data_IF_195079868299
#
_entry.id   IF_195079868299
#
_cell.length_a   1.000
_cell.length_b   1.000
_cell.length_c   1.000
_cell.angle_alpha   90.00
_cell.angle_beta   90.00
_cell.angle_gamma   90.00
#
_symmetry.space_group_name_H-M   'P 1'
#
loop_
_entity.id
_entity.type
_entity.pdbx_description
1 polymer ?
#
# COMPACT_ATOMS: atom_id res chain seq x y z
N UNK A 1 4.02 6.38 -7.37
CA UNK A 1 3.28 6.03 -5.56
C UNK A 1 3.26 7.39 -4.57
N UNK A 2 1.66 7.75 -4.56
CA UNK A 2 1.38 8.73 -4.26
C UNK A 2 -0.26 7.98 -3.75
N UNK A 3 -0.93 7.51 -4.59
CA UNK A 3 -2.11 7.00 -4.52
C UNK A 3 -1.99 5.66 -2.92
N UNK A 4 -1.10 5.15 -2.75
CA UNK A 4 -1.05 4.55 -1.32
C UNK A 4 -1.08 5.28 0.03
N UNK A 5 -0.45 6.45 0.19
CA UNK A 5 -0.36 7.03 1.51
C UNK A 5 -1.63 8.15 1.29
N UNK A 6 -2.26 8.40 0.13
CA UNK A 6 -3.44 8.59 0.05
C UNK A 6 -4.71 8.29 0.68
N UNK A 7 -4.78 6.84 0.33
CA UNK A 7 -5.51 5.98 0.45
C UNK A 7 -5.38 6.06 2.05
N UNK A 8 -4.53 5.97 3.11
CA UNK A 8 -4.14 5.52 4.06
C UNK A 8 -4.60 6.57 5.09
N UNK A 9 -4.44 7.91 4.67
CA UNK A 9 -4.43 9.23 5.35
C UNK A 9 -6.04 9.31 5.36
N UNK A 10 -6.77 8.83 4.08
CA UNK A 10 -8.01 8.44 3.87
C UNK A 10 -8.39 7.74 4.81
N UNK A 11 -8.47 6.84 5.13
CA UNK A 11 -8.85 5.77 6.21
C UNK A 11 -8.59 6.14 7.43
N UNK A 12 -7.57 6.69 7.85
CA UNK A 12 -6.84 7.28 8.66
C UNK A 12 -8.22 8.27 9.59
N UNK A 13 -8.15 9.18 8.24
CA UNK A 13 -9.61 10.40 8.96
C UNK A 13 -10.74 10.04 8.73
N UNK A 14 -11.03 9.15 8.64
CA UNK A 14 -12.83 8.91 8.26
C UNK A 14 -12.85 8.21 9.64
N UNK A 15 -11.69 7.47 10.18
CA UNK A 15 -12.13 6.07 11.56
C UNK A 15 -12.66 6.62 12.80
N UNK A 16 -13.65 6.43 12.96
CA UNK A 16 -14.45 6.64 14.41
C UNK A 16 -13.89 7.04 15.22
N UNK A 17 -13.83 8.06 16.57
CA UNK A 17 -13.68 8.47 17.99
C UNK A 17 -14.24 8.44 18.82
N UNK A 18 -15.86 8.76 18.59
CA UNK A 18 -16.49 8.50 19.63
C UNK A 18 -18.27 9.20 18.59
N UNK A 19 -19.43 8.29 19.29
CA UNK A 19 -20.41 8.72 18.59
C UNK A 19 -20.86 10.37 18.88
N UNK A 20 -21.26 11.23 17.36
CA UNK A 20 -21.78 12.29 17.47
C UNK A 20 -23.37 12.26 18.60
N UNK A 21 -23.50 11.74 18.45
CA UNK A 21 -25.18 12.06 19.50
C UNK A 21 -24.74 10.66 20.50
N UNK A 22 -26.19 10.81 21.69
CA UNK A 22 -26.40 9.90 22.81
C UNK A 22 -27.87 8.98 22.26
N UNK A 23 -28.28 9.49 21.15
CA UNK A 23 -29.18 8.38 20.29
C UNK A 23 -28.93 7.24 19.91
N UNK A 24 -29.01 5.97 20.20
CA UNK A 24 -28.76 4.88 19.62
C UNK A 24 -29.08 4.62 18.00
N UNK A 25 -30.29 5.70 17.67
CA UNK A 25 -30.09 5.34 16.00
C UNK A 25 -29.69 6.29 15.02
N UNK A 26 -28.75 7.04 15.70
CA UNK A 26 -28.07 7.73 14.84
C UNK A 26 -26.93 6.81 14.88
N UNK A 27 -26.31 6.76 13.83
CA UNK A 27 -24.79 5.86 13.26
C UNK A 27 -24.19 7.20 12.90
N UNK A 28 -24.31 8.18 13.69
CA UNK A 28 -23.17 9.31 12.90
C UNK A 28 -21.63 9.51 14.06
N UNK A 29 -20.74 9.43 13.42
CA UNK A 29 -19.63 9.12 14.36
C UNK A 29 -18.60 10.35 14.13
N UNK A 30 -18.26 10.99 15.03
CA UNK A 30 -17.15 12.43 15.08
C UNK A 30 -15.79 11.44 14.73
N UNK A 31 -15.11 11.85 13.94
CA UNK A 31 -14.25 11.26 12.71
C UNK A 31 -13.13 12.47 12.94
N UNK A 32 -11.63 12.03 12.80
CA UNK A 32 -10.67 12.93 12.77
C UNK A 32 -10.60 14.34 11.21
N UNK A 33 -11.64 13.42 10.24
CA UNK A 33 -11.96 14.40 9.43
C UNK A 33 -12.89 15.56 9.60
N UNK A 34 -13.54 15.12 10.72
CA UNK A 34 -14.08 16.52 11.38
C UNK A 34 -13.41 18.11 11.69
N UNK A 35 -12.34 17.35 12.00
CA UNK A 35 -11.28 18.98 12.33
C UNK A 35 -10.87 19.19 11.11
N UNK A 36 -10.84 18.51 9.86
CA UNK A 36 -9.83 19.19 8.86
C UNK A 36 -10.97 19.96 8.38
N UNK A 37 -11.72 19.32 7.79
CA UNK A 37 -13.34 19.79 6.64
C UNK A 37 -14.44 20.05 7.51
N UNK A 38 -14.50 20.05 8.64
CA UNK A 38 -15.95 20.26 9.48
C UNK A 38 -17.04 19.82 9.29
N UNK A 39 -17.19 18.17 8.48
CA UNK A 39 -18.11 17.42 8.77
C UNK A 39 -16.64 16.31 8.34
N UNK A 40 -18.46 15.29 8.68
CA UNK A 40 -17.78 13.37 8.11
C UNK A 40 -17.19 13.66 6.56
N UNK A 41 -15.19 12.88 6.31
CA UNK A 41 -15.20 12.49 5.22
C UNK A 41 -16.28 11.18 4.43
N UNK A 42 -16.69 11.74 3.65
CA UNK A 42 -17.74 10.60 3.15
C UNK A 42 -16.74 9.93 1.89
N UNK A 43 -16.93 9.32 1.95
CA UNK A 43 -16.41 8.14 1.04
C UNK A 43 -17.40 8.40 -0.94
N UNK A 44 -16.48 8.66 -1.98
CA UNK A 44 -17.22 7.91 -2.81
C UNK A 44 -17.53 7.04 -2.93
N UNK A 45 -19.09 7.16 -3.10
CA UNK A 45 -19.73 5.29 -3.03
C UNK A 45 -18.98 4.55 -3.85
N UNK A 46 -18.35 3.54 -3.60
CA UNK A 46 -17.34 2.54 -4.51
C UNK A 46 -18.23 2.41 -5.64
N UNK A 47 -17.54 2.06 -6.49
CA UNK A 47 -17.79 2.05 -7.83
C UNK A 47 -18.21 0.44 -7.89
N UNK A 48 -19.76 0.19 -7.82
CA UNK A 48 -20.18 -1.09 -7.77
C UNK A 48 -19.18 -1.66 -9.06
N UNK A 49 -18.02 -2.12 -9.49
CA UNK A 49 -17.94 -2.93 -10.53
C UNK A 49 -19.05 -4.29 -10.38
N UNK A 50 -20.28 -4.22 -11.13
CA UNK A 50 -20.93 -5.09 -11.94
C UNK A 50 -20.40 -5.89 -12.26
N UNK A 51 -19.99 -7.36 -11.62
CA UNK A 51 -19.15 -8.30 -12.35
C UNK A 51 -19.15 -7.97 -14.23
N UNK A 52 -18.42 -7.39 -14.64
CA UNK A 52 -18.23 -7.68 -15.84
C UNK A 52 -17.65 -9.23 -15.95
N UNK A 53 -17.91 -9.26 -17.25
CA UNK A 53 -17.55 -11.15 -17.13
C UNK A 53 -16.13 -11.05 -17.87
N UNK A 54 -15.35 -11.16 -16.94
CA UNK A 54 -13.76 -11.30 -17.40
C UNK A 54 -13.75 -12.13 -18.03
N UNK A 55 -13.35 -12.20 -19.75
CA UNK A 55 -13.07 -13.62 -20.28
C UNK A 55 -12.22 -14.26 -19.71
N UNK A 56 -12.86 -15.99 -20.36
CA UNK A 56 -11.28 -16.64 -19.75
C UNK A 56 -10.27 -16.49 -19.68
N UNK A 57 -9.71 -15.90 -21.08
CA UNK A 57 -8.38 -15.69 -21.95
C UNK A 57 -7.86 -14.74 -20.67
N UNK A 58 -8.76 -13.38 -20.47
CA UNK A 58 -8.51 -12.19 -19.77
C UNK A 58 -8.13 -12.97 -18.42
N UNK A 59 -8.78 -13.80 -17.58
CA UNK A 59 -8.63 -14.25 -16.13
C UNK A 59 -7.32 -14.90 -16.65
N UNK A 60 -7.18 -16.21 -16.93
CA UNK A 60 -6.04 -17.03 -17.43
C UNK A 60 -4.55 -15.88 -17.79
N UNK A 61 -5.08 -14.77 -18.61
CA UNK A 61 -3.53 -13.88 -18.80
C UNK A 61 -3.48 -13.19 -16.88
N UNK A 62 -4.23 -12.69 -16.62
CA UNK A 62 -4.36 -12.40 -15.32
C UNK A 62 -3.26 -13.01 -13.85
N UNK A 63 -4.42 -14.83 -14.27
CA UNK A 63 -3.52 -15.27 -13.34
C UNK A 63 -1.71 -15.76 -13.36
N UNK A 64 -1.43 -16.12 -14.89
CA UNK A 64 -0.54 -15.88 -15.44
C UNK A 64 0.43 -14.69 -14.88
N UNK A 65 0.03 -13.62 -14.74
CA UNK A 65 0.82 -12.12 -14.27
C UNK A 65 1.10 -12.53 -12.56
N UNK A 66 0.05 -12.74 -12.17
CA UNK A 66 -0.11 -12.64 -10.82
C UNK A 66 1.22 -13.63 -10.63
N UNK A 67 1.17 -15.04 -11.15
CA UNK A 67 1.92 -16.13 -10.95
C UNK A 67 3.58 -15.34 -10.88
N UNK A 68 3.84 -14.50 -12.05
CA UNK A 68 5.21 -14.22 -12.79
C UNK A 68 5.43 -13.22 -11.74
N UNK A 69 4.58 -12.23 -11.19
CA UNK A 69 5.20 -11.36 -9.87
C UNK A 69 5.40 -12.20 -8.92
N UNK A 70 4.64 -12.69 -8.24
CA UNK A 70 4.86 -13.55 -6.86
C UNK A 70 6.27 -14.04 -7.23
N UNK A 71 6.72 -15.04 -8.39
CA UNK A 71 8.24 -15.96 -8.47
C UNK A 71 8.91 -14.58 -8.23
N UNK A 72 8.81 -13.62 -8.72
CA UNK A 72 9.71 -12.77 -8.79
C UNK A 72 9.99 -12.10 -7.04
N UNK A 73 8.91 -12.23 -6.66
CA UNK A 73 8.70 -11.58 -5.22
C UNK A 73 9.90 -13.02 -4.26
N UNK A 74 9.78 -13.75 -4.78
CA UNK A 74 9.97 -14.81 -4.03
C UNK A 74 11.61 -14.64 -3.98
N UNK A 75 12.50 -14.44 -6.01
CA UNK A 75 13.84 -14.44 -5.88
C UNK A 75 13.91 -13.10 -5.49
N UNK A 76 13.30 -11.90 -5.27
CA UNK A 76 13.84 -10.68 -5.00
C UNK A 76 14.57 -11.12 -3.32
N UNK A 77 13.07 -11.64 -2.80
CA UNK A 77 13.56 -12.04 -1.22
C UNK A 77 15.09 -13.18 -0.86
N UNK A 78 14.99 -14.18 -1.69
CA UNK A 78 15.92 -14.93 -1.68
C UNK A 78 17.40 -14.04 -1.93
N UNK A 79 17.32 -13.00 -2.83
CA UNK A 79 18.36 -12.10 -2.90
C UNK A 79 18.98 -11.18 -1.57
N UNK A 80 17.55 -10.58 -1.43
CA UNK A 80 18.41 -9.74 -0.02
C UNK A 80 18.02 -10.76 1.45
N UNK A 81 18.27 -11.64 1.34
CA UNK A 81 18.14 -12.39 2.64
C UNK A 81 19.57 -13.21 1.87
N UNK A 82 20.26 -13.04 0.70
CA UNK A 82 21.90 -13.64 1.01
C UNK A 82 22.37 -12.48 0.94
N UNK A 83 22.49 -11.30 0.44
CA UNK A 83 23.26 -10.22 0.45
C UNK A 83 22.97 -9.60 1.63
N UNK A 84 21.86 -9.78 2.83
CA UNK A 84 22.38 -9.63 4.13
C UNK A 84 23.33 -10.67 5.05
N UNK A 85 23.61 -11.79 4.62
CA UNK A 85 24.36 -12.96 4.77
C UNK A 85 25.51 -12.29 4.30
N UNK A 86 26.21 -11.65 3.14
CA UNK A 86 27.16 -11.59 2.76
C UNK A 86 27.83 -10.43 3.17
N UNK A 87 27.23 -9.40 3.64
CA UNK A 87 28.19 -8.36 4.58
C UNK A 87 28.83 -8.78 4.97
N UNK A 88 30.34 -9.05 5.44
CA UNK A 88 31.22 -9.20 6.00
C UNK A 88 31.65 -7.42 5.86
N UNK A 89 31.80 -6.43 7.11
CA UNK A 89 32.36 -5.28 6.98
C UNK A 89 34.01 -5.16 6.58
N UNK A 90 34.28 -5.77 5.75
CA UNK A 90 35.20 -6.15 5.43
C UNK A 90 36.15 -5.17 4.18
N UNK A 91 35.46 -4.99 3.70
CA UNK A 91 35.69 -4.54 1.48
C UNK A 91 36.04 -2.98 1.35
N UNK A 92 35.51 -2.40 2.18
CA UNK A 92 35.17 -0.92 1.65
C UNK A 92 36.01 0.27 2.04
N UNK A 93 37.07 -0.59 3.26
CA UNK A 93 37.83 0.58 3.67
C UNK A 93 39.47 1.03 2.54
N UNK A 94 40.06 0.09 1.32
CA UNK A 94 40.96 0.14 0.58
C UNK A 94 40.59 0.57 -0.63
N UNK A 95 39.53 1.33 -1.00
CA UNK A 95 39.69 1.65 -2.50
C UNK A 95 39.72 3.34 -2.53
N UNK A 96 41.46 3.80 -2.98
CA UNK A 96 41.94 4.94 -3.22
C UNK A 96 41.69 4.38 -4.88
N UNK A 97 41.09 5.58 -5.40
CA UNK A 97 41.03 5.74 -6.91
C UNK A 97 42.49 6.68 -7.07
N UNK A 98 43.62 6.32 -7.86
CA UNK A 98 44.84 6.78 -8.46
C UNK A 98 44.10 7.50 -9.77
N UNK A 99 44.10 9.03 -9.50
CA UNK A 99 43.80 10.06 -10.21
C UNK A 99 45.15 10.12 -10.93
N UNK A 100 45.44 9.53 -11.77
CA UNK A 100 46.45 10.13 -13.03
C UNK A 100 46.68 11.28 -13.04
N UNK A 101 47.69 11.79 -13.70
CA UNK A 101 48.35 13.44 -14.29
C UNK A 101 47.87 13.48 -15.78
#
# INVERSE_FOLDING_TARGET
>A
METDIIQIEACLNSRPISALSSDPKDLDALTPGHFITGSALIPIPEQNFVEEPISHLSRWKLQQKIATILEALEIFNKITATTNKGVSTGAYSNWRPSVGQ
#
